data_IF_004989681118
#
_entry.id   IF_004989681118
#
_cell.length_a   1.000
_cell.length_b   1.000
_cell.length_c   1.000
_cell.angle_alpha   90.00
_cell.angle_beta   90.00
_cell.angle_gamma   90.00
#
_symmetry.space_group_name_H-M   'P 1'
#
loop_
_entity.id
_entity.type
_entity.pdbx_description
1 polymer ?
#
# COMPACT_ATOMS: atom_id res chain seq x y z
N UNK A 1 5.03 3.93 -34.18
CA UNK A 1 4.65 3.15 -33.59
C UNK A 1 2.96 2.71 -33.70
N UNK A 2 2.65 1.06 -33.49
CA UNK A 2 1.77 0.19 -34.08
C UNK A 2 0.79 0.89 -33.30
N UNK A 3 -0.15 1.59 -33.53
CA UNK A 3 -1.84 1.95 -32.85
C UNK A 3 -2.42 1.36 -32.49
N UNK A 4 -2.15 -0.10 -33.07
CA UNK A 4 -3.17 -1.34 -32.09
C UNK A 4 -2.91 -1.82 -30.94
N UNK A 5 -1.38 -1.93 -31.14
CA UNK A 5 -0.63 -2.14 -29.59
C UNK A 5 -1.09 -1.44 -28.30
N UNK A 6 -0.53 -0.03 -28.67
CA UNK A 6 -1.80 0.75 -27.64
C UNK A 6 -3.38 1.24 -27.08
N UNK A 7 -3.93 0.79 -27.94
CA UNK A 7 -5.42 0.71 -27.76
C UNK A 7 -5.44 -0.53 -26.99
N UNK A 8 -4.98 -1.68 -27.76
CA UNK A 8 -4.80 -2.87 -26.84
C UNK A 8 -4.59 -2.90 -25.17
N UNK A 9 -3.15 -2.36 -25.13
CA UNK A 9 -2.72 -1.90 -23.71
C UNK A 9 -3.62 -1.07 -22.89
N UNK A 10 -4.29 -0.40 -24.00
CA UNK A 10 -5.20 0.87 -23.09
C UNK A 10 -6.36 0.00 -22.46
N UNK A 11 -7.24 -1.13 -22.77
CA UNK A 11 -8.44 -1.51 -23.24
C UNK A 11 -7.75 -2.73 -21.93
N UNK A 12 -6.78 -3.26 -21.71
CA UNK A 12 -6.32 -4.01 -21.18
C UNK A 12 -5.70 -3.91 -19.77
N UNK A 13 -5.45 -2.72 -19.69
CA UNK A 13 -5.14 -1.81 -18.51
C UNK A 13 -6.48 -1.66 -17.60
N UNK A 14 -7.05 -1.25 -18.00
CA UNK A 14 -8.62 -1.05 -17.32
C UNK A 14 -9.26 -2.22 -16.97
N UNK A 15 -9.46 -3.42 -17.88
CA UNK A 15 -9.46 -4.70 -16.88
C UNK A 15 -9.09 -5.19 -16.33
N UNK A 16 -7.48 -5.50 -16.39
CA UNK A 16 -6.42 -5.37 -15.39
C UNK A 16 -6.93 -4.84 -13.78
N UNK A 17 -6.56 -3.48 -14.03
CA UNK A 17 -7.04 -2.78 -12.46
C UNK A 17 -8.58 -3.54 -12.02
N UNK A 18 -9.48 -3.66 -12.86
CA UNK A 18 -10.86 -4.33 -12.04
C UNK A 18 -10.46 -5.88 -11.96
N UNK A 19 -8.99 -6.43 -12.11
CA UNK A 19 -8.87 -7.71 -11.75
C UNK A 19 -9.42 -9.11 -12.49
N UNK A 20 -9.68 -8.50 -14.22
CA UNK A 20 -9.78 -9.09 -14.99
C UNK A 20 -7.96 -9.90 -15.98
N UNK A 21 -7.30 -9.71 -15.30
CA UNK A 21 -5.94 -10.05 -15.99
C UNK A 21 -5.82 -11.34 -16.74
N UNK A 22 -6.75 -11.91 -16.11
CA UNK A 22 -6.80 -13.46 -16.72
C UNK A 22 -7.12 -13.56 -18.54
N UNK A 23 -8.42 -12.44 -18.39
CA UNK A 23 -8.82 -12.45 -19.84
C UNK A 23 -8.13 -11.62 -20.85
N UNK A 24 -7.19 -10.13 -20.37
CA UNK A 24 -6.52 -9.77 -21.10
C UNK A 24 -5.14 -10.18 -21.55
N UNK A 25 -4.80 -11.35 -20.29
CA UNK A 25 -3.07 -11.83 -20.96
C UNK A 25 -2.56 -12.07 -22.39
N UNK A 26 -3.75 -12.74 -22.70
CA UNK A 26 -3.46 -13.03 -24.68
C UNK A 26 -3.25 -12.21 -25.38
N UNK A 27 -4.27 -11.09 -25.29
CA UNK A 27 -4.31 -9.82 -26.28
C UNK A 27 -2.82 -9.08 -25.65
N UNK A 28 -2.54 -9.02 -24.55
CA UNK A 28 -1.39 -8.20 -24.17
C UNK A 28 0.09 -9.20 -24.77
N UNK A 29 -0.25 -10.27 -24.37
CA UNK A 29 1.19 -11.31 -25.16
C UNK A 29 1.14 -11.26 -26.90
N UNK A 30 -0.15 -11.25 -27.83
CA UNK A 30 0.06 -10.94 -28.97
C UNK A 30 0.21 -9.41 -29.42
N UNK A 31 0.13 -8.52 -28.39
CA UNK A 31 0.49 -7.56 -28.99
C UNK A 31 2.25 -6.69 -28.28
N UNK A 32 3.10 -7.57 -27.57
CA UNK A 32 4.32 -7.90 -26.81
C UNK A 32 4.89 -8.66 -28.39
N UNK A 33 4.18 -9.79 -29.05
CA UNK A 33 4.57 -10.57 -30.19
C UNK A 33 4.65 -9.91 -31.31
N UNK A 34 3.63 -8.60 -31.79
CA UNK A 34 3.69 -7.98 -32.95
C UNK A 34 4.56 -6.94 -32.46
N UNK A 35 4.94 -6.43 -31.41
CA UNK A 35 6.27 -5.60 -31.50
C UNK A 35 7.78 -6.48 -31.69
N UNK A 36 7.66 -7.25 -31.48
CA UNK A 36 8.97 -8.38 -31.67
C UNK A 36 8.77 -8.69 -33.09
N UNK A 37 8.12 -9.10 -33.58
CA UNK A 37 7.85 -9.51 -35.09
C UNK A 37 8.38 -8.60 -36.19
N UNK A 38 8.35 -7.16 -35.96
CA UNK A 38 8.84 -6.78 -36.57
C UNK A 38 10.45 -5.56 -36.78
N UNK A 39 10.98 -6.13 -37.78
CA UNK A 39 12.84 -5.72 -37.16
C UNK A 39 12.17 -3.59 -37.10
N UNK A 40 11.67 -3.19 -37.84
CA UNK A 40 11.70 -1.85 -37.45
C UNK A 40 10.89 -1.32 -36.09
N UNK A 41 10.54 -2.04 -35.34
CA UNK A 41 10.19 -2.01 -33.97
C UNK A 41 10.81 -2.55 -33.01
N UNK A 42 11.88 -3.23 -33.10
CA UNK A 42 13.16 -3.96 -33.10
C UNK A 42 14.27 -2.62 -32.26
N UNK A 43 14.01 -1.35 -32.78
CA UNK A 43 14.98 -0.54 -32.28
C UNK A 43 14.61 0.15 -31.38
N UNK A 44 15.81 0.84 -30.48
CA UNK A 44 15.90 1.37 -28.92
C UNK A 44 14.54 2.20 -28.79
N UNK A 45 14.31 3.08 -29.76
CA UNK A 45 13.07 3.94 -30.22
C UNK A 45 11.56 3.49 -29.62
N UNK A 46 11.54 2.08 -29.72
CA UNK A 46 10.42 1.63 -29.08
C UNK A 46 10.65 0.54 -28.00
N UNK A 47 11.66 0.59 -27.39
CA UNK A 47 12.51 -0.52 -26.22
C UNK A 47 11.27 -0.29 -25.15
N UNK A 48 11.12 1.46 -24.55
CA UNK A 48 10.42 1.70 -23.55
C UNK A 48 9.00 1.58 -23.72
N UNK A 49 8.13 1.30 -24.67
CA UNK A 49 7.07 0.56 -25.06
C UNK A 49 7.20 -0.68 -24.93
N UNK A 50 8.45 -1.78 -25.17
CA UNK A 50 7.86 -3.41 -25.41
C UNK A 50 8.29 -3.49 -23.99
N UNK A 51 9.18 -2.86 -23.38
CA UNK A 51 9.41 -2.94 -21.82
C UNK A 51 7.74 -2.45 -21.05
N UNK A 52 7.27 -1.84 -21.55
CA UNK A 52 5.91 -1.55 -20.68
C UNK A 52 4.84 -3.27 -21.04
N UNK A 53 4.74 -3.36 -22.35
CA UNK A 53 4.52 -4.82 -22.53
C UNK A 53 4.78 -5.68 -22.00
N UNK A 54 6.31 -6.24 -21.84
CA UNK A 54 6.66 -7.33 -20.96
C UNK A 54 6.31 -6.59 -19.36
N UNK A 55 6.03 -6.00 -18.64
CA UNK A 55 5.70 -5.62 -17.71
C UNK A 55 4.63 -5.97 -17.31
N UNK A 56 3.36 -5.36 -18.52
CA UNK A 56 2.46 -5.61 -18.24
C UNK A 56 2.18 -7.21 -18.40
N UNK A 57 2.54 -7.85 -19.29
CA UNK A 57 2.23 -9.44 -19.14
C UNK A 57 2.54 -10.36 -17.61
N UNK A 58 3.76 -9.68 -17.50
CA UNK A 58 4.22 -10.16 -16.09
C UNK A 58 3.37 -10.12 -14.99
N UNK A 59 2.95 -9.12 -15.22
CA UNK A 59 1.76 -8.59 -13.94
C UNK A 59 0.80 -9.46 -13.80
N UNK A 60 0.21 -9.44 -15.09
CA UNK A 60 -1.11 -10.26 -15.37
C UNK A 60 -1.18 -12.30 -14.89
N UNK A 61 -0.18 -12.26 -15.04
CA UNK A 61 0.85 -13.82 -14.19
C UNK A 61 1.14 -13.44 -13.15
N UNK A 62 1.31 -12.37 -12.73
CA UNK A 62 1.50 -12.45 -11.10
C UNK A 62 -0.01 -12.12 -10.41
N UNK A 63 -1.06 -11.85 -11.04
CA UNK A 63 -2.37 -11.72 -10.72
C UNK A 63 -2.94 -12.69 -11.05
N UNK A 64 -3.22 -13.36 -11.80
CA UNK A 64 -3.25 -14.85 -11.80
C UNK A 64 -2.72 -15.84 -11.33
N UNK A 65 -2.02 -15.82 -9.93
CA UNK A 65 -1.56 -16.63 -8.93
C UNK A 65 -0.60 -17.65 -9.98
N UNK A 66 0.33 -16.81 -10.91
CA UNK A 66 1.21 -17.75 -11.84
C UNK A 66 2.36 -16.98 -12.09
N UNK A 67 2.80 -16.68 -11.01
CA UNK A 67 4.11 -15.83 -10.59
C UNK A 67 5.62 -16.83 -11.20
N UNK A 68 5.89 -17.84 -11.20
CA UNK A 68 6.82 -18.44 -12.12
C UNK A 68 6.84 -18.00 -13.45
N UNK A 69 5.81 -18.05 -14.33
CA UNK A 69 5.57 -17.69 -15.78
C UNK A 69 5.57 -16.18 -15.81
N UNK A 70 5.57 -15.60 -14.92
CA UNK A 70 5.33 -13.62 -14.78
C UNK A 70 7.19 -13.44 -14.81
N UNK A 71 7.85 -14.23 -14.00
CA UNK A 71 8.97 -13.95 -13.66
C UNK A 71 9.94 -14.89 -15.32
N UNK A 72 9.61 -15.59 -15.69
CA UNK A 72 10.07 -16.14 -16.87
C UNK A 72 10.26 -15.40 -17.74
N UNK A 73 9.03 -14.89 -17.87
CA UNK A 73 8.83 -13.71 -19.20
C UNK A 73 9.33 -12.47 -19.02
N UNK A 74 9.84 -12.07 -17.78
CA UNK A 74 10.73 -10.90 -17.31
C UNK A 74 11.62 -11.21 -17.33
N UNK A 75 12.40 -12.59 -17.25
CA UNK A 75 13.78 -12.68 -18.21
C UNK A 75 14.13 -12.62 -19.49
N UNK A 76 12.99 -13.29 -19.65
CA UNK A 76 12.74 -13.38 -21.27
C UNK A 76 12.95 -11.82 -22.16
N UNK A 77 12.60 -10.93 -21.18
CA UNK A 77 12.24 -9.70 -21.84
C UNK A 77 13.35 -8.83 -21.49
N UNK A 78 14.75 -9.02 -20.43
CA UNK A 78 15.42 -8.91 -20.15
C UNK A 78 17.10 -9.37 -20.69
N UNK A 79 16.26 -10.37 -21.36
CA UNK A 79 17.50 -10.75 -22.19
C UNK A 79 17.37 -10.31 -23.63
N UNK A 80 16.19 -9.99 -23.94
CA UNK A 80 15.66 -8.88 -25.20
C UNK A 80 16.54 -7.63 -25.03
N UNK A 81 16.57 -7.39 -23.58
CA UNK A 81 16.88 -5.77 -23.72
C UNK A 81 18.63 -6.33 -23.89
N UNK A 82 19.06 -6.81 -23.27
CA UNK A 82 20.64 -6.76 -23.19
C UNK A 82 21.18 -7.32 -24.84
N UNK A 83 20.76 -8.13 -25.16
CA UNK A 83 20.90 -8.44 -26.99
C UNK A 83 20.70 -7.12 -28.01
N UNK A 84 19.62 -6.50 -27.52
CA UNK A 84 19.46 -5.24 -28.33
C UNK A 84 20.69 -4.13 -27.64
N UNK A 85 21.09 -4.20 -26.35
CA UNK A 85 22.10 -2.95 -25.67
C UNK A 85 23.01 -3.73 -26.67
N UNK A 86 23.87 -4.84 -26.84
CA UNK A 86 24.94 -5.43 -27.42
C UNK A 86 25.16 -4.67 -28.62
N UNK A 87 24.30 -4.82 -29.31
CA UNK A 87 23.87 -4.59 -30.93
C UNK A 87 23.94 -2.96 -30.98
N UNK A 88 23.40 -1.87 -29.96
CA UNK A 88 23.45 -0.63 -30.34
C UNK A 88 25.33 -0.30 -29.55
N UNK A 89 25.80 -1.19 -28.59
CA UNK A 89 26.99 -0.79 -28.16
C UNK A 89 28.28 -0.68 -29.51
N UNK A 90 27.66 -1.97 -30.71
CA UNK A 90 28.41 -2.26 -31.92
C UNK A 90 28.35 -1.20 -33.24
N UNK A 91 26.97 -0.53 -33.03
CA UNK A 91 26.67 0.00 -34.06
C UNK A 91 26.56 2.13 -33.55
N UNK A 92 27.09 2.59 -32.54
CA UNK A 92 26.95 3.98 -31.89
C UNK A 92 28.13 3.88 -31.88
N UNK A 93 28.63 5.49 -32.34
CA UNK A 93 29.30 6.88 -32.51
C UNK A 93 28.68 7.61 -32.26
N UNK A 94 28.70 7.56 -30.42
CA UNK A 94 28.54 9.45 -29.65
C UNK A 94 27.20 9.97 -29.35
N UNK A 95 26.26 9.02 -29.23
CA UNK A 95 25.12 9.85 -28.61
C UNK A 95 24.37 8.92 -27.76
N UNK A 96 25.22 8.51 -26.76
CA UNK A 96 24.76 7.89 -25.41
C UNK A 96 23.85 8.17 -24.49
N UNK A 97 23.88 9.61 -24.46
CA UNK A 97 22.75 9.73 -22.59
C UNK A 97 21.43 9.69 -22.87
N UNK A 98 20.73 9.40 -23.95
CA UNK A 98 19.01 9.21 -24.09
C UNK A 98 18.82 7.86 -24.31
N UNK A 99 19.86 7.15 -24.99
CA UNK A 99 19.63 5.46 -25.31
C UNK A 99 19.69 4.63 -23.98
N UNK A 100 21.07 5.29 -22.93
CA UNK A 100 21.21 4.39 -21.72
C UNK A 100 19.94 4.91 -21.12
N UNK A 101 19.26 6.34 -21.15
CA UNK A 101 18.14 6.26 -20.00
C UNK A 101 17.17 5.32 -20.09
N UNK A 102 16.71 4.73 -21.70
CA UNK A 102 15.96 4.29 -22.48
C UNK A 102 16.61 2.69 -21.88
N UNK A 103 17.49 2.21 -21.98
CA UNK A 103 17.97 1.17 -21.49
C UNK A 103 18.01 0.71 -20.14
N UNK A 104 18.17 1.71 -18.86
CA UNK A 104 18.01 1.44 -17.55
C UNK A 104 16.42 1.72 -17.23
N UNK A 105 15.81 2.46 -18.20
CA UNK A 105 14.38 2.07 -17.81
C UNK A 105 13.46 0.94 -18.18
N UNK A 106 13.94 0.72 -19.52
CA UNK A 106 13.61 -0.88 -19.89
C UNK A 106 14.39 -2.31 -18.75
N UNK A 107 15.65 -2.11 -18.29
CA UNK A 107 15.63 -3.34 -17.27
C UNK A 107 14.87 -2.86 -15.76
N UNK A 108 15.35 -1.83 -15.69
CA UNK A 108 14.31 -1.09 -14.25
C UNK A 108 13.11 -2.02 -14.17
N UNK A 109 12.52 -2.02 -14.99
CA UNK A 109 11.22 -2.72 -15.21
C UNK A 109 10.97 -3.99 -15.31
N UNK A 110 11.67 -4.99 -16.15
CA UNK A 110 12.29 -6.34 -16.16
C UNK A 110 12.96 -6.63 -14.67
N UNK A 111 14.11 -6.09 -14.17
CA UNK A 111 14.23 -6.28 -12.74
C UNK A 111 13.46 -6.38 -11.73
N UNK A 112 12.55 -5.57 -11.61
CA UNK A 112 11.26 -5.28 -10.56
C UNK A 112 10.85 -6.51 -10.86
N UNK A 113 9.85 -6.39 -11.81
CA UNK A 113 9.33 -7.79 -12.09
C UNK A 113 9.54 -9.22 -11.76
N UNK A 114 11.13 -9.17 -11.45
CA UNK A 114 12.00 -10.65 -11.51
C UNK A 114 11.72 -10.51 -10.16
N UNK A 115 12.25 -10.01 -9.29
CA UNK A 115 12.39 -8.88 -7.49
C UNK A 115 11.13 -9.73 -7.20
N UNK A 116 10.38 -9.17 -7.97
CA UNK A 116 8.41 -9.36 -7.20
C UNK A 116 8.61 -10.85 -6.54
N UNK A 117 9.03 -11.54 -7.41
CA UNK A 117 8.98 -13.21 -7.39
C UNK A 117 10.46 -13.83 -6.19
N UNK A 118 11.24 -13.12 -6.80
CA UNK A 118 12.85 -13.84 -6.28
C UNK A 118 12.84 -14.00 -5.09
N UNK A 119 12.64 -12.62 -4.09
CA UNK A 119 12.97 -12.42 -2.93
C UNK A 119 11.92 -13.39 -2.35
N UNK A 120 10.42 -13.57 -2.47
CA UNK A 120 9.94 -14.97 -1.42
C UNK A 120 10.40 -16.12 -2.14
N UNK A 121 10.72 -16.75 -3.38
CA UNK A 121 11.27 -17.84 -3.70
C UNK A 121 13.02 -18.20 -3.57
N UNK A 122 13.66 -16.84 -2.52
CA UNK A 122 14.88 -17.60 -2.25
C UNK A 122 14.87 -18.45 -0.72
N UNK A 123 14.03 -17.84 -0.37
CA UNK A 123 13.67 -19.04 1.07
C UNK A 123 12.95 -19.80 0.86
N UNK A 124 12.23 -20.06 0.12
CA UNK A 124 11.77 -21.53 0.16
C UNK A 124 12.75 -22.71 -1.02
N UNK A 125 14.14 -22.15 -1.43
CA UNK A 125 14.83 -22.76 -2.03
C UNK A 125 15.64 -23.10 -0.97
N UNK A 126 16.01 -22.33 0.10
CA UNK A 126 17.38 -22.53 1.29
C UNK A 126 16.86 -23.56 2.25
N UNK A 127 15.69 -24.29 2.34
CA UNK A 127 14.69 -25.17 3.02
C UNK A 127 16.03 -26.75 3.33
N UNK A 128 16.97 -26.96 2.00
CA UNK A 128 17.09 -27.69 1.78
C UNK A 128 18.68 -28.48 2.19
N UNK A 129 19.36 -27.82 3.00
CA UNK A 129 20.34 -27.88 3.67
C UNK A 129 21.27 -27.09 4.43
N UNK A 130 20.56 -26.09 5.01
CA UNK A 130 21.08 -24.45 5.73
C UNK A 130 20.55 -23.99 6.56
N UNK A 131 20.45 -24.46 8.03
CA UNK A 131 20.08 -23.40 8.96
C UNK A 131 20.90 -22.44 8.95
N UNK A 132 20.62 -21.40 8.26
CA UNK A 132 21.51 -20.01 8.49
C UNK A 132 21.02 -19.37 9.66
N UNK A 133 21.28 -18.97 10.53
CA UNK A 133 21.22 -18.47 11.01
C UNK A 133 20.43 -17.54 11.52
N UNK A 134 19.31 -17.42 12.70
CA UNK A 134 18.22 -16.77 12.45
C UNK A 134 18.51 -15.05 12.72
N UNK A 135 18.98 -14.41 12.29
CA UNK A 135 18.98 -13.19 12.84
C UNK A 135 18.19 -12.59 12.87
N UNK A 136 17.51 -12.29 13.96
CA UNK A 136 15.98 -11.67 14.65
C UNK A 136 15.83 -9.94 13.86
N UNK A 137 15.14 -10.00 13.13
CA UNK A 137 15.04 -8.63 12.10
C UNK A 137 15.19 -7.39 13.35
N UNK A 138 15.03 -7.73 14.76
CA UNK A 138 15.12 -6.51 15.97
C UNK A 138 16.58 -6.71 16.42
N UNK A 139 17.16 -7.41 16.34
CA UNK A 139 18.37 -7.43 16.74
C UNK A 139 19.73 -7.03 15.85
N UNK A 140 19.50 -7.08 14.34
CA UNK A 140 20.38 -6.38 13.43
C UNK A 140 20.71 -5.12 13.33
N UNK A 141 20.10 -3.99 14.14
CA UNK A 141 19.90 -2.43 14.05
C UNK A 141 21.60 -1.64 14.20
N UNK A 142 22.93 -2.80 15.00
CA UNK A 142 24.05 -2.79 15.14
C UNK A 142 24.53 -2.98 13.65
N UNK A 143 24.23 -3.43 12.65
CA UNK A 143 25.18 -4.52 11.33
C UNK A 143 25.26 -3.16 10.85
N UNK A 144 26.11 -3.13 9.76
CA UNK A 144 26.35 -2.24 8.69
C UNK A 144 25.09 -2.66 8.09
N UNK A 145 24.63 -2.10 6.81
CA UNK A 145 23.94 -2.44 5.57
C UNK A 145 24.63 -3.13 4.39
N UNK A 146 24.02 -4.30 3.96
CA UNK A 146 23.06 -5.04 4.23
C UNK A 146 23.60 -6.15 5.00
N UNK A 147 22.53 -6.34 5.52
CA UNK A 147 21.81 -7.82 6.69
C UNK A 147 21.51 -8.85 6.47
N UNK A 148 20.48 -8.55 5.83
CA UNK A 148 19.09 -9.64 5.62
C UNK A 148 19.91 -10.58 3.97
N UNK A 149 18.90 -11.77 3.43
CA UNK A 149 19.51 -12.19 2.80
C UNK A 149 18.35 -11.48 1.37
N UNK A 150 17.53 -10.66 1.92
CA UNK A 150 16.37 -9.57 1.32
C UNK A 150 17.55 -8.52 0.91
N UNK A 151 17.55 -7.92 1.81
CA UNK A 151 18.49 -6.66 1.63
C UNK A 151 20.04 -7.02 0.70
N UNK A 152 20.44 -8.48 0.99
CA UNK A 152 21.37 -8.73 -0.20
C UNK A 152 21.02 -8.40 -1.67
N UNK A 153 19.84 -9.07 -1.63
CA UNK A 153 19.27 -9.24 -3.22
C UNK A 153 18.68 -8.25 -3.68
N UNK A 154 18.38 -7.14 -2.93
CA UNK A 154 18.28 -5.72 -3.09
C UNK A 154 18.95 -4.97 -3.69
N UNK A 155 20.23 -5.02 -3.09
CA UNK A 155 21.70 -4.29 -3.42
C UNK A 155 22.41 -5.25 -4.55
N UNK A 156 22.06 -6.35 -4.78
CA UNK A 156 22.47 -6.63 -6.02
C UNK A 156 21.95 -6.64 -7.29
N UNK A 157 20.42 -6.60 -6.78
CA UNK A 157 19.71 -5.76 -8.55
C UNK A 157 19.53 -4.98 -8.89
N UNK A 158 19.50 -4.13 -7.72
CA UNK A 158 19.00 -2.82 -7.95
C UNK A 158 20.19 -1.61 -7.52
N UNK A 159 20.20 -0.30 -8.25
CA UNK A 159 21.66 0.60 -8.28
C UNK A 159 20.74 2.07 -7.34
N UNK A 160 20.90 2.43 -6.46
CA UNK A 160 20.05 3.36 -5.66
C UNK A 160 18.92 3.19 -4.98
N UNK A 161 18.61 4.05 -4.09
CA UNK A 161 17.75 3.44 -2.98
C UNK A 161 16.27 3.68 -3.39
N UNK A 162 16.05 4.40 -4.58
CA UNK A 162 14.45 4.69 -5.25
C UNK A 162 14.41 3.37 -6.45
N UNK A 163 14.98 3.00 -6.47
CA UNK A 163 15.00 2.06 -7.44
C UNK A 163 14.96 0.48 -6.14
N UNK A 164 15.97 0.63 -5.62
CA UNK A 164 15.37 -0.55 -4.58
C UNK A 164 14.20 -0.46 -3.35
N UNK A 165 13.70 0.99 -3.44
CA UNK A 165 12.36 0.97 -2.43
C UNK A 165 11.11 0.83 -3.58
N UNK A 166 10.70 0.75 -5.13
CA UNK A 166 10.44 0.46 -5.99
C UNK A 166 10.21 -0.68 -5.65
N UNK A 167 11.57 -1.69 -5.92
CA UNK A 167 10.96 -2.82 -5.86
C UNK A 167 10.78 -3.60 -4.58
N UNK A 168 10.67 -2.69 -3.42
CA UNK A 168 9.78 -2.93 -2.31
C UNK A 168 8.44 -3.08 -1.94
N UNK A 169 8.11 -1.97 -2.66
CA UNK A 169 6.79 -1.75 -3.10
C UNK A 169 5.90 -2.52 -3.88
N UNK A 170 6.71 -2.95 -5.14
CA UNK A 170 6.42 -3.96 -6.01
C UNK A 170 6.11 -5.11 -5.05
N UNK A 171 7.30 -5.35 -4.65
CA UNK A 171 7.04 -6.77 -3.49
C UNK A 171 5.98 -6.89 -2.52
N UNK A 172 5.42 -5.81 -2.10
CA UNK A 172 4.44 -5.79 -1.45
C UNK A 172 3.04 -5.39 -1.81
N UNK A 173 3.14 -4.94 -2.81
CA UNK A 173 2.12 -5.02 -3.71
C UNK A 173 1.12 -5.86 -4.18
N UNK A 174 1.39 -7.21 -3.72
CA UNK A 174 0.56 -8.63 -4.07
C UNK A 174 -1.04 -8.62 -3.70
N UNK A 175 -1.77 -8.45 -4.91
CA UNK A 175 -3.47 -8.47 -4.69
C UNK A 175 -3.81 -9.48 -4.06
N UNK A 176 -3.16 -10.71 -4.24
CA UNK A 176 -3.73 -11.90 -3.60
C UNK A 176 -3.83 -12.32 -2.36
N UNK A 177 -2.98 -11.25 -1.23
CA UNK A 177 -2.79 -11.27 -0.47
C UNK A 177 -3.73 -10.36 0.50
N UNK A 178 -4.54 -9.36 -0.20
CA UNK A 178 -5.48 -8.51 0.47
C UNK A 178 -6.75 -8.91 0.18
N UNK A 179 -7.01 -10.60 1.12
CA UNK A 179 -7.94 -10.81 1.63
C UNK A 179 -8.23 -11.20 3.32
N UNK A 180 -8.90 -10.57 4.13
CA UNK A 180 -9.73 -11.00 5.22
C UNK A 180 -10.56 -11.89 4.90
N UNK A 181 -10.80 -12.98 5.13
CA UNK A 181 -10.55 -13.42 6.57
C UNK A 181 -9.34 -14.06 6.91
N UNK A 182 -8.80 -13.91 8.09
CA UNK A 182 -7.52 -14.76 8.06
C UNK A 182 -7.97 -16.29 7.76
N UNK A 183 -7.25 -17.20 6.88
CA UNK A 183 -6.95 -18.47 6.55
C UNK A 183 -6.01 -18.91 7.22
N UNK A 184 -6.10 -19.92 8.60
CA UNK A 184 -5.14 -20.55 9.34
C UNK A 184 -4.00 -20.87 8.50
N UNK A 185 -2.65 -20.59 9.20
CA UNK A 185 -1.40 -19.94 8.14
C UNK A 185 -0.84 -21.29 7.69
N UNK A 186 -0.80 -21.49 6.69
CA UNK A 186 -0.34 -22.30 5.65
C UNK A 186 1.42 -22.14 6.41
N UNK A 187 2.42 -23.67 6.68
CA UNK A 187 3.62 -23.47 6.98
C UNK A 187 4.46 -22.68 6.10
N UNK A 188 3.92 -22.28 4.55
CA UNK A 188 4.63 -21.46 3.85
C UNK A 188 4.37 -20.18 4.36
N UNK A 189 3.51 -19.38 4.84
CA UNK A 189 3.09 -18.31 4.99
C UNK A 189 4.11 -17.39 6.13
N UNK A 190 4.62 -18.58 6.96
CA UNK A 190 5.43 -18.35 8.32
C UNK A 190 6.51 -17.47 7.36
N UNK A 191 7.76 -18.16 6.85
CA UNK A 191 8.12 -17.89 5.88
C UNK A 191 8.39 -16.46 4.74
N UNK A 192 6.91 -16.38 4.92
CA UNK A 192 6.51 -15.27 3.78
C UNK A 192 6.15 -14.30 4.56
N UNK A 193 6.27 -14.12 6.14
CA UNK A 193 5.84 -12.92 7.02
C UNK A 193 7.24 -12.72 7.17
N UNK A 194 8.29 -13.84 7.60
CA UNK A 194 9.60 -13.18 7.81
C UNK A 194 10.00 -12.26 6.77
N UNK A 195 10.57 -12.78 5.06
CA UNK A 195 10.58 -11.73 4.44
C UNK A 195 9.60 -10.49 4.15
N UNK A 196 8.35 -10.38 4.59
CA UNK A 196 7.07 -9.25 4.37
C UNK A 196 8.28 -8.18 5.80
N UNK A 197 8.35 -8.85 6.53
CA UNK A 197 9.00 -7.77 7.55
C UNK A 197 10.39 -7.39 7.17
N UNK A 198 11.08 -8.43 6.77
CA UNK A 198 11.96 -7.48 6.24
C UNK A 198 12.15 -6.93 5.09
N UNK A 199 11.54 -6.97 4.02
CA UNK A 199 11.00 -5.95 3.07
C UNK A 199 10.97 -4.44 3.93
N UNK A 200 9.58 -4.70 4.89
CA UNK A 200 9.37 -3.33 5.29
C UNK A 200 10.60 -2.80 6.28
N UNK A 201 11.53 -3.28 6.86
CA UNK A 201 12.15 -2.75 8.01
C UNK A 201 13.26 -2.36 6.32
N UNK A 202 13.36 -3.13 5.41
CA UNK A 202 14.27 -2.61 4.54
C UNK A 202 13.86 -1.39 3.94
N UNK A 203 12.54 -1.11 3.53
CA UNK A 203 11.81 0.06 2.91
C UNK A 203 12.07 1.20 4.57
N UNK A 204 11.44 0.83 5.62
CA UNK A 204 11.85 2.01 6.72
C UNK A 204 13.34 2.57 6.13
N UNK A 205 14.20 1.74 6.54
CA UNK A 205 15.37 2.57 6.54
C UNK A 205 15.87 3.49 5.11
N UNK A 206 15.93 2.79 4.28
CA UNK A 206 15.51 3.44 3.21
C UNK A 206 14.92 5.04 3.20
N UNK A 207 13.42 4.85 3.73
CA UNK A 207 12.66 6.48 3.68
C UNK A 207 13.44 7.46 5.13
N UNK A 208 13.64 6.44 5.79
CA UNK A 208 14.39 7.27 7.00
C UNK A 208 15.46 7.89 6.53
N UNK A 209 16.51 7.20 5.71
CA UNK A 209 18.13 7.69 5.43
C UNK A 209 17.95 8.47 4.14
N UNK A 210 16.77 8.82 2.96
CA UNK A 210 16.49 9.80 2.20
C UNK A 210 15.85 11.08 2.74
N UNK A 211 16.36 12.39 2.02
CA UNK A 211 15.38 13.00 1.72
C UNK A 211 14.41 12.37 0.79
N UNK A 212 13.06 13.50 0.41
CA UNK A 212 12.31 13.05 -0.23
C UNK A 212 12.58 14.05 -1.38
N UNK A 213 12.22 13.53 -2.72
CA UNK A 213 12.83 14.58 -3.78
C UNK A 213 10.86 14.78 -4.64
N UNK A 214 11.09 15.83 -4.61
CA UNK A 214 9.39 16.44 -5.08
C UNK A 214 9.90 17.59 -6.32
N UNK A 215 9.14 17.52 -7.29
CA UNK A 215 9.17 18.05 -8.37
C UNK A 215 7.59 18.15 -8.76
N UNK A 216 6.32 18.75 -8.97
CA UNK A 216 5.94 19.36 -9.80
C UNK A 216 5.43 18.41 -10.72
N UNK A 217 4.53 17.73 -11.02
CA UNK A 217 4.12 16.96 -11.81
C UNK A 217 2.87 16.57 -12.38
N UNK A 218 2.32 17.11 -13.59
CA UNK A 218 0.87 17.18 -14.27
C UNK A 218 0.41 16.04 -14.57
N UNK A 219 -0.56 16.46 -13.72
CA UNK A 219 -2.24 15.94 -13.54
C UNK A 219 -2.60 14.47 -14.75
N UNK A 220 -1.90 13.48 -15.03
CA UNK A 220 -2.77 12.49 -15.94
C UNK A 220 -2.97 11.29 -14.60
N UNK A 221 -4.40 11.34 -14.38
CA UNK A 221 -5.55 9.78 -14.27
C UNK A 221 -4.95 8.38 -13.79
N UNK A 222 -5.49 8.78 -12.70
CA UNK A 222 -5.53 7.01 -11.64
C UNK A 222 -5.37 6.06 -13.09
N UNK A 223 -4.76 4.90 -12.30
CA UNK A 223 -4.96 3.61 -11.83
C UNK A 223 -3.97 2.71 -11.46
N UNK A 224 -3.47 1.60 -10.29
CA UNK A 224 -2.81 2.30 -9.50
C UNK A 224 -1.54 1.46 -9.09
N UNK A 225 -1.53 0.12 -10.17
CA UNK A 225 -0.31 -0.48 -9.74
C UNK A 225 0.61 -0.48 -11.18
N UNK A 226 0.23 -0.58 -12.54
CA UNK A 226 1.41 -0.47 -13.97
C UNK A 226 2.28 1.25 -13.91
N UNK A 227 0.93 1.96 -13.83
CA UNK A 227 1.08 3.55 -14.20
C UNK A 227 1.55 3.92 -12.85
N UNK A 228 1.65 3.41 -11.49
CA UNK A 228 2.51 3.73 -10.66
C UNK A 228 3.61 3.51 -10.68
N UNK A 229 4.34 2.32 -11.12
CA UNK A 229 5.62 1.73 -11.41
C UNK A 229 6.36 2.15 -12.59
N UNK A 230 5.34 2.66 -13.52
CA UNK A 230 6.23 3.53 -14.41
C UNK A 230 6.21 5.17 -14.19
N UNK A 231 5.27 5.96 -13.51
CA UNK A 231 5.87 7.20 -12.99
C UNK A 231 6.91 6.99 -12.30
N UNK A 232 7.05 5.57 -11.18
CA UNK A 232 8.23 5.66 -10.18
C UNK A 232 9.82 6.13 -10.88
N UNK A 233 9.82 4.90 -11.94
CA UNK A 233 11.11 4.61 -12.96
C UNK A 233 11.12 5.67 -13.92
N UNK A 234 10.36 6.67 -13.92
CA UNK A 234 10.51 8.06 -14.47
C UNK A 234 11.55 9.20 -13.38
N UNK A 235 10.96 9.13 -12.45
CA UNK A 235 11.37 9.76 -11.60
C UNK A 235 13.46 8.88 -11.36
N UNK A 236 13.25 7.99 -11.26
CA UNK A 236 14.58 7.12 -10.59
C UNK A 236 15.45 7.40 -12.10
N UNK A 237 15.15 7.08 -13.56
CA UNK A 237 15.94 7.43 -14.78
C UNK A 237 15.75 9.27 -15.33
N UNK A 238 15.14 10.01 -14.26
CA UNK A 238 15.72 11.44 -14.29
C UNK A 238 16.56 11.60 -13.73
N UNK A 239 17.25 10.60 -13.06
CA UNK A 239 18.34 11.05 -11.71
C UNK A 239 18.31 11.43 -10.49
N UNK A 240 16.61 11.38 -9.78
CA UNK A 240 16.59 11.46 -8.77
C UNK A 240 17.13 10.46 -7.84
N UNK A 241 17.65 10.13 -6.84
CA UNK A 241 18.49 9.47 -5.85
C UNK A 241 17.02 9.35 -4.65
N UNK A 242 16.61 10.21 -4.67
CA UNK A 242 15.27 10.47 -3.42
C UNK A 242 13.83 9.46 -3.92
N UNK A 243 12.99 8.97 -2.82
CA UNK A 243 11.84 8.06 -2.80
C UNK A 243 10.67 9.06 -3.04
N UNK A 244 10.08 9.13 -3.50
CA UNK A 244 8.83 9.42 -4.22
C UNK A 244 7.37 10.24 -3.51
N UNK A 245 6.87 10.92 -2.84
CA UNK A 245 5.92 11.07 -1.99
C UNK A 245 5.05 9.95 -2.17
N UNK A 246 4.52 9.62 -3.42
CA UNK A 246 3.40 8.75 -4.22
C UNK A 246 4.04 7.67 -3.18
N UNK A 247 4.96 7.04 -3.60
CA UNK A 247 5.76 5.72 -2.78
C UNK A 247 5.86 5.36 -1.78
N UNK A 248 6.55 6.53 -0.89
CA UNK A 248 5.84 7.25 0.54
C UNK A 248 4.64 6.62 1.35
N UNK A 249 3.81 7.19 0.44
CA UNK A 249 2.04 7.01 1.17
C UNK A 249 1.77 5.70 0.42
N UNK A 250 2.08 4.77 -0.41
CA UNK A 250 1.80 3.85 -1.09
C UNK A 250 2.59 2.60 0.45
N UNK A 251 3.74 2.93 0.51
CA UNK A 251 4.32 2.06 1.77
C UNK A 251 3.65 2.30 2.99
N UNK A 252 3.27 3.09 3.33
CA UNK A 252 2.26 3.89 4.74
C UNK A 252 0.67 2.54 4.85
N UNK A 253 0.44 2.99 3.52
CA UNK A 253 -0.66 2.30 3.34
C UNK A 253 -0.42 0.69 3.17
N UNK A 254 0.62 -0.17 3.11
CA UNK A 254 0.79 -1.42 2.66
C UNK A 254 1.19 -1.64 4.29
N UNK A 255 1.93 -1.06 5.10
CA UNK A 255 2.13 -1.55 6.23
C UNK A 255 1.30 -1.53 7.31
N UNK A 256 -0.32 -0.83 6.97
CA UNK A 256 -0.97 -1.05 7.18
C UNK A 256 -1.85 -2.31 7.04
N UNK A 257 -2.52 -2.46 5.97
CA UNK A 257 -2.82 -3.56 5.22
C UNK A 257 -1.88 -4.93 5.49
N UNK A 258 -0.92 -5.05 5.94
CA UNK A 258 0.15 -6.16 6.74
C UNK A 258 0.29 -5.86 7.96
N UNK A 259 -0.70 -5.05 8.92
CA UNK A 259 -0.72 -5.12 10.10
C UNK A 259 1.00 -4.95 10.68
N UNK A 260 1.77 -4.14 10.40
CA UNK A 260 3.10 -3.87 10.24
C UNK A 260 2.87 -2.70 11.06
N UNK A 261 2.61 -2.82 12.66
CA UNK A 261 2.69 -0.95 13.00
C UNK A 261 3.94 -0.69 13.49
N UNK A 262 4.96 -1.18 13.94
CA UNK A 262 6.05 -0.16 14.11
C UNK A 262 6.86 0.49 12.78
N UNK A 263 6.56 0.15 11.67
CA UNK A 263 7.04 0.58 10.24
C UNK A 263 5.72 1.31 10.12
N UNK A 264 4.36 1.54 10.17
CA UNK A 264 3.65 2.05 9.72
C UNK A 264 3.45 3.38 10.41
N UNK A 265 3.89 3.29 11.66
CA UNK A 265 3.74 4.25 12.22
C UNK A 265 5.20 5.64 12.49
N UNK A 266 6.20 4.29 12.17
CA UNK A 266 7.61 5.46 12.19
C UNK A 266 7.26 5.88 10.63
N UNK A 267 6.73 5.28 9.22
CA UNK A 267 6.83 5.56 8.49
C UNK A 267 6.08 6.83 8.34
N UNK A 268 4.54 6.93 8.75
CA UNK A 268 3.93 7.83 9.10
C UNK A 268 4.16 9.05 9.55
N UNK A 269 5.34 9.17 10.61
CA UNK A 269 5.36 10.39 11.09
C UNK A 269 6.63 10.82 9.72
N UNK A 270 7.27 10.30 8.85
CA UNK A 270 8.15 10.65 7.69
C UNK A 270 7.25 11.52 7.03
N UNK A 271 6.23 10.83 6.81
CA UNK A 271 5.60 11.39 5.57
C UNK A 271 4.34 12.46 6.14
N UNK A 272 4.28 12.30 7.26
CA UNK A 272 3.49 13.37 7.73
C UNK A 272 3.99 14.73 7.65
N UNK A 273 5.20 14.71 8.44
CA UNK A 273 6.30 15.81 8.53
C UNK A 273 6.55 16.11 6.65
N UNK A 274 6.30 15.30 6.05
CA UNK A 274 6.41 15.84 4.27
C UNK A 274 5.53 16.28 4.03
N UNK A 275 3.91 15.74 4.08
CA UNK A 275 2.83 16.51 3.56
C UNK A 275 2.58 17.61 4.45
N UNK A 276 2.96 18.46 5.38
CA UNK A 276 2.65 19.53 6.45
C UNK A 276 3.51 20.47 5.82
N UNK A 277 5.05 20.04 5.48
CA UNK A 277 6.28 20.69 4.72
C UNK A 277 5.61 21.45 3.23
N UNK A 278 4.63 20.64 2.53
CA UNK A 278 4.33 20.99 1.22
C UNK A 278 2.80 21.39 1.20
N UNK A 279 2.21 23.00 1.37
CA UNK A 279 1.07 23.73 0.84
C UNK A 279 0.59 22.84 -0.29
N UNK A 280 0.39 21.97 -1.03
CA UNK A 280 -0.13 21.50 -2.42
C UNK A 280 -1.22 20.91 -2.15
N UNK A 281 -2.36 21.81 -2.92
CA UNK A 281 -3.53 20.56 -3.12
C UNK A 281 -3.32 19.12 -3.45
N UNK A 282 -2.71 18.77 -4.20
CA UNK A 282 -2.32 17.36 -4.74
C UNK A 282 -2.62 16.60 -3.23
N UNK A 283 -1.71 16.81 -2.14
CA UNK A 283 -1.31 15.90 -1.22
C UNK A 283 -2.54 15.84 -0.27
N UNK A 284 -3.68 16.54 -0.44
CA UNK A 284 -4.77 16.62 0.62
C UNK A 284 -5.71 15.27 0.41
N UNK A 285 -5.91 14.18 -0.32
CA UNK A 285 -6.08 13.05 -0.88
C UNK A 285 -5.44 12.28 0.12
N UNK A 286 -3.78 12.30 0.10
CA UNK A 286 -3.38 11.51 0.56
C UNK A 286 -3.14 11.56 2.04
N UNK A 287 -3.25 13.37 3.06
CA UNK A 287 -3.06 13.65 3.92
C UNK A 287 -5.09 13.02 5.13
N UNK A 288 -5.75 13.14 4.03
CA UNK A 288 -6.91 12.51 4.53
C UNK A 288 -7.28 11.22 4.89
N UNK A 289 -6.63 10.23 3.56
CA UNK A 289 -6.43 9.29 3.52
C UNK A 289 -5.36 8.95 4.89
N UNK A 290 -4.46 9.29 5.10
CA UNK A 290 -3.85 8.88 6.28
C UNK A 290 -4.39 8.96 7.84
N UNK A 291 -4.61 10.04 7.21
CA UNK A 291 -5.51 10.28 8.80
C UNK A 291 -7.11 9.74 8.95
N UNK A 292 -7.23 9.30 8.24
CA UNK A 292 -8.24 7.90 8.14
C UNK A 292 -7.55 6.29 8.83
N UNK A 293 -7.01 6.16 8.37
CA UNK A 293 -5.84 5.21 8.77
C UNK A 293 -5.67 5.22 10.49
N UNK A 294 -5.07 6.41 10.84
CA UNK A 294 -4.66 6.23 12.12
C UNK A 294 -5.80 6.30 12.99
N UNK A 295 -7.58 6.75 12.70
CA UNK A 295 -8.60 6.41 13.19
C UNK A 295 -8.76 5.50 13.29
N UNK A 296 -8.72 4.56 12.19
CA UNK A 296 -9.20 3.14 11.81
C UNK A 296 -8.14 1.90 13.19
N UNK A 297 -7.03 2.49 12.94
CA UNK A 297 -6.41 1.65 13.81
C UNK A 297 -6.35 1.25 15.40
N UNK A 298 -6.67 1.54 16.11
CA UNK A 298 -7.55 1.12 17.55
C UNK A 298 -8.31 0.61 17.47
N UNK A 299 -9.61 0.68 16.58
CA UNK A 299 -10.69 0.45 16.48
C UNK A 299 -11.14 -1.22 15.66
N UNK A 300 -9.72 -1.00 14.59
CA UNK A 300 -10.00 -2.38 14.34
C UNK A 300 -9.26 -3.65 14.98
N UNK A 301 -7.92 -2.84 15.69
CA UNK A 301 -7.13 -3.43 16.68
C UNK A 301 -7.13 -3.50 18.11
N UNK A 302 -8.01 -3.31 18.91
CA UNK A 302 -7.57 -3.31 20.14
C UNK A 302 -6.86 -3.77 21.16
N UNK A 303 -5.57 -3.50 21.78
CA UNK A 303 -4.42 -4.00 22.57
C UNK A 303 -3.16 -4.28 21.98
N UNK A 304 -2.85 -3.94 21.27
CA UNK A 304 -1.64 -4.08 20.55
C UNK A 304 -0.36 -2.82 20.17
N UNK A 305 -1.14 -1.99 20.68
CA UNK A 305 -0.74 -0.32 20.82
C UNK A 305 -0.13 0.13 22.26
N UNK A 306 -0.54 -0.89 23.34
CA UNK A 306 0.01 -0.07 24.40
C UNK A 306 1.79 -0.63 24.84
N UNK A 307 2.33 -1.26 24.27
CA UNK A 307 3.37 -2.19 24.56
C UNK A 307 4.57 -0.90 23.52
N UNK A 308 4.59 0.10 23.34
CA UNK A 308 5.48 0.52 22.11
C UNK A 308 6.62 1.73 23.28
N UNK A 309 6.21 2.05 24.24
CA UNK A 309 6.89 3.18 24.65
C UNK A 309 7.10 3.16 26.41
N UNK A 310 7.38 2.05 26.37
CA UNK A 310 8.38 1.42 27.82
C UNK A 310 9.42 1.44 27.81
N UNK A 311 10.21 2.10 27.24
CA UNK A 311 11.99 1.97 27.74
C UNK A 311 11.93 2.24 29.01
N UNK A 312 11.77 1.19 29.80
CA UNK A 312 12.65 1.18 31.28
C UNK A 312 14.43 1.41 31.34
N UNK A 313 14.44 3.02 30.94
CA UNK A 313 15.74 3.68 31.70
C UNK A 313 16.01 2.94 33.11
N UNK A 314 16.92 1.84 33.17
CA UNK A 314 16.59 1.46 34.60
C UNK A 314 18.44 1.61 34.50
N UNK A 315 18.69 2.67 35.51
CA UNK A 315 20.41 2.79 35.20
C UNK A 315 20.90 4.13 36.51
N UNK A 316 20.62 3.81 37.09
CA UNK A 316 21.17 4.42 38.91
C UNK A 316 21.10 6.10 38.85
N UNK A 317 20.78 6.34 39.62
CA UNK A 317 21.00 7.57 40.58
C UNK A 317 22.21 8.78 40.50
N UNK A 318 21.30 9.45 41.29
CA UNK A 318 21.80 10.79 42.81
C UNK A 318 21.84 12.22 42.17
N UNK A 319 20.93 12.98 42.44
CA UNK A 319 22.24 14.64 42.92
C UNK A 319 21.47 15.87 42.55
N UNK A 320 20.32 16.54 42.90
CA UNK A 320 19.78 17.52 43.18
C UNK A 320 20.02 18.91 42.75
N UNK A 321 19.01 20.04 42.37
CA UNK A 321 18.66 20.92 42.63
C UNK A 321 19.08 22.63 41.09
N UNK A 322 18.05 22.99 41.21
CA UNK A 322 17.95 24.30 40.70
C UNK A 322 18.05 25.04 39.20
N UNK A 323 16.65 25.37 38.54
CA UNK A 323 15.96 26.35 38.39
C UNK A 323 17.03 26.83 37.48
N UNK A 324 16.53 26.83 35.75
CA UNK A 324 16.22 28.22 34.97
C UNK A 324 15.77 28.26 33.71
N UNK A 325 14.63 28.70 33.43
CA UNK A 325 13.55 29.20 32.29
C UNK A 325 14.07 29.12 30.98
N UNK A 326 13.41 28.63 30.10
CA UNK A 326 12.71 29.43 29.12
C UNK A 326 11.68 28.94 28.21
N UNK A 327 10.80 29.12 27.36
CA UNK A 327 9.92 28.86 26.26
C UNK A 327 9.83 28.01 25.45
N UNK A 328 9.24 26.60 25.18
CA UNK A 328 8.60 26.24 24.12
C UNK A 328 7.66 25.72 24.10
N UNK A 329 6.93 26.23 24.25
CA UNK A 329 4.71 25.37 23.28
C UNK A 329 5.32 24.16 23.24
N UNK A 330 5.62 23.11 24.58
CA UNK A 330 5.06 21.74 23.97
C UNK A 330 3.67 22.00 23.71
N UNK A 331 3.03 21.05 22.64
CA UNK A 331 1.56 20.46 22.43
C UNK A 331 1.68 19.21 23.51
N UNK A 332 0.85 19.49 23.99
CA UNK A 332 -0.12 18.40 25.34
C UNK A 332 -0.43 17.47 24.94
N UNK A 333 0.57 16.45 24.50
CA UNK A 333 0.13 14.69 24.20
C UNK A 333 -0.61 14.82 25.37
N UNK A 334 -1.51 14.62 25.38
CA UNK A 334 -2.84 14.05 26.36
C UNK A 334 -2.83 12.75 26.48
N UNK A 335 -2.17 12.03 27.02
CA UNK A 335 -2.41 10.48 27.20
C UNK A 335 -4.30 10.40 27.41
N UNK A 336 -4.72 9.99 25.84
CA UNK A 336 -5.98 9.22 25.92
C UNK A 336 -5.87 7.51 26.84
N UNK A 337 -6.64 7.78 27.69
CA UNK A 337 -6.95 6.49 28.04
C UNK A 337 -7.74 6.25 27.16
N UNK A 338 -8.13 4.73 27.52
CA UNK A 338 -9.10 4.13 26.30
C UNK A 338 -10.31 4.71 26.19
N UNK A 339 -10.27 5.63 25.39
CA UNK A 339 -12.12 6.36 24.98
C UNK A 339 -12.61 5.47 25.34
N UNK A 340 -14.06 6.05 25.64
CA UNK A 340 -15.28 4.58 25.11
C UNK A 340 -15.89 4.50 23.73
N UNK A 341 -15.20 3.26 23.38
CA UNK A 341 -15.25 2.31 22.05
C UNK A 341 -16.26 2.73 21.59
N UNK A 342 -17.14 3.22 21.72
CA UNK A 342 -18.68 4.15 20.68
C UNK A 342 -17.57 5.50 20.13
N UNK A 343 -17.63 6.26 21.07
CA UNK A 343 -17.28 7.36 20.92
C UNK A 343 -15.77 7.45 19.50
N UNK A 344 -15.25 6.52 19.91
CA UNK A 344 -13.90 6.62 18.41
C UNK A 344 -14.67 5.98 16.94
N UNK A 345 -15.65 5.36 17.67
CA UNK A 345 -16.62 4.86 15.88
C UNK A 345 -17.48 6.03 15.62
N UNK A 346 -17.88 6.62 16.36
CA UNK A 346 -18.45 8.18 15.76
C UNK A 346 -17.57 8.87 15.40
N UNK A 347 -16.68 9.17 16.26
CA UNK A 347 -15.34 10.25 15.87
C UNK A 347 -14.85 10.08 13.77
N UNK A 348 -14.64 8.41 13.97
CA UNK A 348 -14.67 8.02 12.76
C UNK A 348 -15.57 8.20 11.56
N UNK A 349 -16.75 7.68 11.79
CA UNK A 349 -17.81 7.68 11.15
C UNK A 349 -18.23 9.41 10.46
N UNK A 350 -18.14 10.32 11.92
CA UNK A 350 -18.11 11.65 11.33
C UNK A 350 -17.24 12.60 10.79
N UNK A 351 -16.39 11.96 10.90
CA UNK A 351 -14.86 12.50 10.17
C UNK A 351 -15.03 12.35 8.70
N UNK A 352 -15.65 10.75 8.49
CA UNK A 352 -15.56 10.05 6.88
C UNK A 352 -16.75 10.89 6.21
N UNK A 353 -18.17 11.29 7.32
CA UNK A 353 -18.98 11.77 6.49
C UNK A 353 -18.85 13.09 6.09
N UNK A 354 -18.37 14.25 6.79
CA UNK A 354 -17.35 15.24 6.53
C UNK A 354 -16.03 15.66 5.01
N UNK A 355 -15.68 14.90 5.31
CA UNK A 355 -14.71 14.69 4.25
C UNK A 355 -15.82 14.33 2.70
N UNK A 356 -16.96 13.43 2.98
CA UNK A 356 -17.40 13.56 1.85
C UNK A 356 -18.63 14.62 1.72
N UNK A 357 -19.36 14.78 2.95
CA UNK A 357 -20.21 16.10 2.33
C UNK A 357 -20.00 17.52 2.36
N UNK A 358 -18.80 18.11 2.91
CA UNK A 358 -18.35 19.23 2.66
C UNK A 358 -16.62 19.52 1.89
N UNK A 359 -16.54 18.22 0.99
CA UNK A 359 -15.14 18.45 0.41
C UNK A 359 -15.62 19.78 -0.64
N UNK A 360 -15.36 20.85 -0.33
CA UNK A 360 -15.59 22.33 -1.39
C UNK A 360 -14.54 21.93 -2.79
N UNK A 361 -13.76 20.80 -2.53
CA UNK A 361 -12.78 20.31 -3.81
C UNK A 361 -12.84 19.20 -4.66
N UNK A 362 -14.15 18.68 -5.01
CA UNK A 362 -14.10 17.15 -5.11
C UNK A 362 -13.02 16.63 -5.36
N UNK A 363 -12.18 16.26 -3.66
CA UNK A 363 -11.23 15.81 -3.46
C UNK A 363 -11.99 14.12 -2.15
N UNK A 364 -12.17 12.94 -3.09
CA UNK A 364 -12.43 12.04 -1.86
C UNK A 364 -11.79 11.13 -1.93
N UNK A 365 -11.97 10.15 -0.25
CA UNK A 365 -10.66 9.27 -0.14
C UNK A 365 -10.79 8.21 -1.34
N UNK A 366 -10.32 7.32 -1.53
CA UNK A 366 -10.17 5.96 -2.12
C UNK A 366 -11.25 4.81 -1.99
N UNK A 367 -12.18 4.76 -3.00
CA UNK A 367 -13.70 3.66 -2.69
C UNK A 367 -13.00 2.83 -1.98
N UNK A 368 -11.57 1.79 -1.74
CA UNK A 368 -11.21 1.01 -1.45
C UNK A 368 -11.35 1.25 0.31
N UNK A 369 -10.89 2.50 0.52
CA UNK A 369 -10.49 3.09 2.12
C UNK A 369 -11.67 2.74 2.72
N UNK A 370 -12.74 3.57 1.72
CA UNK A 370 -14.32 3.79 2.42
C UNK A 370 -14.97 2.73 2.53
N UNK A 371 -14.74 1.92 1.90
CA UNK A 371 -15.40 0.41 2.39
C UNK A 371 -14.39 -0.63 3.25
N UNK A 372 -13.04 0.11 3.35
CA UNK A 372 -12.21 -0.28 4.40
C UNK A 372 -12.87 -0.02 5.91
N UNK A 373 -13.33 1.13 5.61
CA UNK A 373 -14.00 1.90 6.73
C UNK A 373 -15.40 1.51 7.26
N UNK A 374 -16.25 1.75 5.74
CA UNK A 374 -17.61 1.55 6.62
C UNK A 374 -17.74 -0.21 6.98
N UNK A 375 -17.18 -1.00 6.56
CA UNK A 375 -16.92 -2.75 6.82
C UNK A 375 -16.55 -2.37 8.42
N UNK A 376 -15.43 -1.97 8.45
CA UNK A 376 -14.80 -1.69 10.07
C UNK A 376 -15.81 -1.34 10.75
N UNK A 377 -16.99 0.19 10.20
CA UNK A 377 -18.02 0.56 11.26
C UNK A 377 -19.08 -0.50 11.64
N UNK A 378 -19.48 -1.25 10.38
CA UNK A 378 -20.23 -2.29 10.42
C UNK A 378 -20.24 -3.62 11.20
N UNK A 379 -18.69 -4.13 11.46
CA UNK A 379 -18.78 -5.30 11.96
C UNK A 379 -18.69 -5.20 13.67
N UNK A 380 -18.68 -3.63 14.01
CA UNK A 380 -18.48 -3.48 15.23
C UNK A 380 -19.65 -2.99 15.88
N UNK A 381 -21.01 -2.29 14.89
CA UNK A 381 -21.83 -2.08 14.99
C UNK A 381 -22.70 -3.80 15.13
N UNK A 382 -22.40 -4.78 14.24
CA UNK A 382 -22.99 -5.93 13.90
C UNK A 382 -23.17 -6.73 15.75
N UNK A 383 -21.47 -6.54 16.14
CA UNK A 383 -21.24 -7.32 17.46
C UNK A 383 -21.90 -6.63 18.75
N UNK A 384 -22.17 -5.34 18.53
CA UNK A 384 -23.17 -4.77 20.00
C UNK A 384 -24.74 -5.00 19.50
N UNK A 385 -24.74 -4.92 18.29
CA UNK A 385 -26.55 -4.64 17.96
C UNK A 385 -26.90 -6.49 18.53
N UNK A 386 -26.43 -7.18 18.37
CA UNK A 386 -25.98 -8.89 18.83
C UNK A 386 -26.35 -8.89 20.34
N UNK A 387 -25.23 -8.09 20.73
CA UNK A 387 -25.56 -7.90 22.38
C UNK A 387 -26.82 -7.95 22.99
N UNK A 388 -27.04 -6.53 22.61
CA UNK A 388 -28.60 -6.05 22.83
C UNK A 388 -29.79 -6.58 22.61
N UNK A 389 -29.76 -7.46 21.61
CA UNK A 389 -30.99 -8.56 21.22
C UNK A 389 -30.75 -9.47 22.58
N UNK A 390 -29.66 -10.22 22.86
CA UNK A 390 -29.59 -11.22 23.42
C UNK A 390 -29.84 -10.85 25.12
N UNK A 391 -29.70 -9.98 25.53
CA UNK A 391 -29.56 -9.03 26.92
C UNK A 391 -31.56 -8.74 27.36
N UNK A 392 -32.13 -10.20 27.17
CA UNK A 392 -33.61 -9.65 27.42
C UNK A 392 -34.02 -9.40 29.38
N UNK A 393 -33.91 -7.91 29.59
CA UNK A 393 -34.31 -7.43 30.86
C UNK A 393 -34.26 -6.51 30.79
N UNK A 394 -35.80 -6.34 31.51
CA UNK A 394 -37.09 -5.00 31.37
C UNK A 394 -36.40 -3.89 32.40
N UNK A 395 -35.21 -3.63 33.08
CA UNK A 395 -34.91 -2.38 33.60
C UNK A 395 -33.69 -2.03 32.36
N UNK A 396 -33.00 -2.73 31.81
CA UNK A 396 -32.16 -2.43 30.75
C UNK A 396 -33.40 -1.62 29.44
N UNK A 397 -34.74 -2.09 29.36
CA UNK A 397 -35.08 -1.17 28.27
C UNK A 397 -34.81 0.24 27.61
N UNK A 398 -35.01 1.18 28.93
CA UNK A 398 -34.68 2.63 28.55
C UNK A 398 -33.48 2.96 28.39
N UNK A 399 -32.20 2.27 29.36
CA UNK A 399 -30.63 2.69 29.00
C UNK A 399 -30.08 2.24 27.72
N UNK A 400 -31.38 1.12 27.21
CA UNK A 400 -31.13 0.93 25.84
C UNK A 400 -31.39 1.43 24.80
N UNK A 401 -32.54 2.01 24.84
CA UNK A 401 -33.42 3.05 24.45
C UNK A 401 -32.43 4.06 24.16
N UNK A 402 -31.61 5.10 25.10
CA UNK A 402 -30.93 5.72 24.71
C UNK A 402 -29.61 5.25 23.74
N UNK A 403 -29.32 4.45 24.35
CA UNK A 403 -27.78 3.60 23.17
C UNK A 403 -28.46 3.18 22.21
N UNK A 404 -29.49 2.60 21.48
CA UNK A 404 -29.98 2.17 20.51
C UNK A 404 -29.98 3.42 19.67
N UNK A 405 -30.58 4.44 20.05
CA UNK A 405 -30.82 5.79 19.40
C UNK A 405 -29.56 6.07 18.55
N UNK A 406 -28.26 6.08 19.75
CA UNK A 406 -26.66 6.00 19.43
C UNK A 406 -26.56 5.38 18.35
N UNK A 407 -26.34 4.38 18.22
CA UNK A 407 -26.18 3.11 17.14
C UNK A 407 -27.08 3.16 16.06
N UNK A 408 -28.19 3.39 15.71
CA UNK A 408 -29.56 4.25 14.76
C UNK A 408 -28.73 5.39 14.08
N UNK A 409 -28.38 6.48 14.66
CA UNK A 409 -27.44 7.25 14.26
C UNK A 409 -26.19 7.14 13.41
N UNK A 410 -25.42 6.00 14.43
CA UNK A 410 -24.23 5.37 13.22
C UNK A 410 -24.61 5.01 12.22
N UNK A 411 -25.46 3.56 12.07
CA UNK A 411 -25.88 3.43 10.82
C UNK A 411 -26.57 4.37 10.01
N UNK A 412 -27.29 5.30 10.24
CA UNK A 412 -27.66 6.01 9.46
C UNK A 412 -26.54 7.22 8.88
N UNK A 413 -24.88 7.43 9.57
CA UNK A 413 -24.82 8.21 9.24
C UNK A 413 -23.74 7.10 8.15
N UNK A 414 -23.20 5.87 8.53
CA UNK A 414 -22.99 5.12 7.41
C UNK A 414 -23.39 4.77 5.88
N UNK A 415 -24.93 4.57 6.41
CA UNK A 415 -25.93 4.89 5.08
C UNK A 415 -25.37 5.68 4.39
N UNK A 416 -25.49 7.14 4.56
CA UNK A 416 -25.27 8.25 3.84
C UNK A 416 -24.03 8.23 3.09
N UNK A 417 -22.58 7.88 4.26
CA UNK A 417 -21.34 7.61 3.38
C UNK A 417 -21.90 6.43 1.96
N UNK A 418 -22.18 5.15 2.11
CA UNK A 418 -22.57 4.59 0.85
C UNK A 418 -22.96 5.40 -0.01
N UNK A 419 -24.36 5.86 0.04
CA UNK A 419 -25.05 6.90 -1.13
C UNK A 419 -24.33 7.33 -1.50
N UNK A 420 -23.63 8.54 -0.89
CA UNK A 420 -22.71 9.62 -1.19
C UNK A 420 -21.48 9.20 -1.91
N UNK A 421 -21.13 8.19 -1.19
CA UNK A 421 -19.59 7.74 -2.26
C UNK A 421 -20.07 6.54 -3.28
N UNK A 422 -20.97 6.36 -3.89
CA UNK A 422 -21.85 5.46 -4.59
C UNK A 422 -20.32 4.11 -4.76
N UNK A 423 -20.33 3.19 -3.46
CA UNK A 423 -19.91 2.49 -3.17
C UNK A 423 -21.00 1.32 -3.22
N UNK A 424 -22.29 1.35 -3.46
CA UNK A 424 -23.70 0.10 -2.94
C UNK A 424 -23.09 -0.67 -3.84
N UNK A 425 -22.69 -1.01 -4.88
CA UNK A 425 -22.78 -1.48 -6.00
C UNK A 425 -21.52 -2.65 -5.69
N UNK A 426 -20.71 -2.84 -5.09
CA UNK A 426 -19.52 -3.48 -4.52
C UNK A 426 -19.74 -4.16 -3.46
N UNK A 427 -20.62 -3.99 -2.92
CA UNK A 427 -20.78 -4.80 -1.35
C UNK A 427 -22.56 -5.16 -1.10
N UNK A 428 -22.36 -6.65 -0.40
CA UNK A 428 -23.54 -6.83 -0.07
C UNK A 428 -24.06 -6.50 1.32
N UNK A 429 -22.61 -5.51 2.09
CA UNK A 429 -23.34 -5.01 3.57
C UNK A 429 -24.29 -3.58 3.50
N UNK A 430 -24.41 -3.26 1.87
CA UNK A 430 -24.84 -1.92 2.22
C UNK A 430 -26.58 -2.69 1.88
N UNK A 431 -27.12 -3.95 1.72
CA UNK A 431 -28.41 -4.26 1.81
C UNK A 431 -28.64 -4.72 3.23
N UNK A 432 -27.60 -5.14 4.00
CA UNK A 432 -27.58 -5.59 5.33
C UNK A 432 -27.37 -4.69 6.41
N UNK A 433 -26.75 -3.46 6.02
CA UNK A 433 -27.01 -2.45 7.09
C UNK A 433 -28.79 -2.00 6.54
N UNK A 434 -28.94 -1.31 5.37
CA UNK A 434 -30.42 -0.87 5.05
C UNK A 434 -31.48 -1.83 5.97
N UNK A 435 -31.07 -3.06 5.78
CA UNK A 435 -31.94 -3.67 6.13
C UNK A 435 -32.28 -4.07 7.64
N UNK A 436 -30.90 -3.77 8.56
CA UNK A 436 -30.43 -3.46 9.90
C UNK A 436 -31.43 -1.97 10.85
N UNK A 437 -31.40 -1.35 9.58
CA UNK A 437 -31.81 0.12 10.22
C UNK A 437 -33.24 0.57 9.77
N UNK A 438 -33.88 -0.40 8.94
CA UNK A 438 -35.90 -0.89 9.02
C UNK A 438 -36.09 -1.28 9.66
N UNK A 439 -35.47 -2.43 10.33
CA UNK A 439 -35.67 -3.46 11.41
C UNK A 439 -35.66 -2.63 12.58
N UNK A 440 -35.00 -1.73 13.01
CA UNK A 440 -34.77 -1.11 14.28
C UNK A 440 -36.13 -0.18 14.07
N UNK A 441 -35.79 0.68 13.38
CA UNK A 441 -37.12 1.33 12.97
C UNK A 441 -38.78 1.13 13.09
N UNK A 442 -39.21 -0.15 12.57
CA UNK A 442 -40.16 -0.77 12.46
C UNK A 442 -40.47 -1.43 13.98
N UNK A 443 -39.44 -1.93 14.75
CA UNK A 443 -39.47 -2.28 16.38
C UNK A 443 -39.49 -0.93 16.98
N UNK A 444 -39.36 0.08 16.65
CA UNK A 444 -39.51 1.73 17.38
C UNK A 444 -40.56 2.01 17.01
N UNK A 445 -41.32 1.92 15.98
CA UNK A 445 -42.86 2.00 15.56
C UNK A 445 -43.89 1.19 16.16
N UNK A 446 -43.80 -0.04 16.32
CA UNK A 446 -44.43 -0.97 16.99
C UNK A 446 -44.59 -0.52 18.80
N UNK A 447 -43.84 0.27 19.06
CA UNK A 447 -43.80 0.55 20.55
C UNK A 447 -44.50 1.79 21.18
#
# INVERSE_FOLDING_TARGET
>A
IFVGTIHIYTICRHLMVMGQSAKVLEYLLWASICMESSIPLLSVHYLTWRATLYAAVSQCYFDCQAGIHGEIFARRGLIKIDELKQLEDISSSLEHTEAEKIFREATLKMSVMIFKRAVYASRRKSNSFRRESKVNPRKAVNLSWPRTTTERLLVAMFDGAAAQFLAILEALSDRSRNLLPPHPPVPDEMQIGDVTSELFSAGLEILSGNSFCIKKQQQLVRSLDLHFILKNIFVITAGEKGVSGDAAVKFVKLAFSYEEWNVFYSALEFVDNFLQAQDDPTWKKAEIELKLLTLMQPIVFPGKSEHIFSISDDGNSKGSTHQASEKTQTIRKESLKPGDPFRDLMILATTVFSYISTSEQNVHPDKEILVDVVMCLWQKCKTELQQIQMSGSHCLEYIHKHQAYQWVHLLWIMNEIIEKSNIADTNVMFAEITLCIAAILENVADS
#
